data_IF_045856814936
#
_entry.id   IF_045856814936
#
_cell.length_a   1.000
_cell.length_b   1.000
_cell.length_c   1.000
_cell.angle_alpha   90.00
_cell.angle_beta   90.00
_cell.angle_gamma   90.00
#
_symmetry.space_group_name_H-M   'P 1'
#
loop_
_entity.id
_entity.type
_entity.pdbx_description
1 polymer ?
#
# COMPACT_ATOMS: atom_id res chain seq x y z
N UNK A 1 -8.64 -13.65 -31.90
CA UNK A 1 -7.45 -13.51 -31.25
C UNK A 1 -7.76 -12.13 -30.25
N UNK A 2 -8.41 -12.05 -28.88
CA UNK A 2 -8.01 -10.96 -28.16
C UNK A 2 -6.75 -11.24 -27.76
N UNK A 3 -6.29 -9.85 -27.72
CA UNK A 3 -4.68 -9.54 -27.69
C UNK A 3 -5.50 -9.48 -25.91
N UNK A 4 -3.88 -10.00 -25.31
CA UNK A 4 -3.53 -10.12 -23.94
C UNK A 4 -2.57 -9.41 -23.57
N UNK A 5 -2.95 -7.93 -22.84
CA UNK A 5 -1.29 -7.18 -22.17
C UNK A 5 -1.19 -7.33 -20.80
N UNK A 6 0.06 -8.06 -20.57
CA UNK A 6 0.88 -8.67 -19.86
C UNK A 6 1.66 -7.63 -18.83
N UNK A 7 1.58 -7.12 -17.77
CA UNK A 7 1.89 -6.46 -17.26
C UNK A 7 2.97 -6.84 -16.02
N UNK A 8 4.48 -6.77 -16.02
CA UNK A 8 5.28 -7.15 -14.67
C UNK A 8 5.72 -6.39 -13.90
N UNK A 9 5.16 -6.39 -12.34
CA UNK A 9 5.86 -5.46 -11.51
C UNK A 9 6.92 -6.34 -10.79
N UNK A 10 7.94 -5.68 -10.88
CA UNK A 10 9.42 -6.22 -10.33
C UNK A 10 9.45 -5.20 -9.08
N UNK A 11 9.34 -6.09 -7.76
CA UNK A 11 9.27 -5.55 -6.38
C UNK A 11 7.73 -5.07 -5.65
N UNK A 12 7.30 -5.76 -4.97
CA UNK A 12 6.40 -5.42 -4.44
C UNK A 12 6.26 -5.29 -2.83
N UNK A 13 7.17 -4.15 -2.70
CA UNK A 13 6.87 -3.28 -1.53
C UNK A 13 6.32 -2.08 -1.77
N UNK A 14 6.61 -1.12 -0.74
CA UNK A 14 5.29 0.32 -0.83
C UNK A 14 5.16 1.02 -2.59
N UNK A 15 6.52 0.77 -3.08
CA UNK A 15 6.26 1.73 -3.97
C UNK A 15 5.44 0.74 -4.94
N UNK A 16 5.78 -0.60 -5.33
CA UNK A 16 5.31 -1.72 -5.85
C UNK A 16 3.74 -1.46 -6.00
N UNK A 17 3.29 -1.89 -4.67
CA UNK A 17 1.81 -1.18 -4.29
C UNK A 17 1.38 -0.10 -5.02
N UNK A 18 1.89 0.90 -4.50
CA UNK A 18 1.22 2.26 -4.96
C UNK A 18 1.19 2.18 -6.44
N UNK A 19 1.93 1.73 -7.35
CA UNK A 19 2.35 1.46 -8.49
C UNK A 19 1.32 1.15 -9.07
N UNK A 20 0.38 -0.50 -8.48
CA UNK A 20 -0.13 -1.31 -9.04
C UNK A 20 -1.76 -0.94 -8.45
N UNK A 21 -1.83 -0.02 -7.37
CA UNK A 21 -3.10 0.60 -6.69
C UNK A 21 -3.35 1.64 -7.53
N UNK A 22 -2.52 2.44 -8.09
CA UNK A 22 -2.78 3.50 -9.01
C UNK A 22 -3.21 2.67 -10.88
N UNK A 23 -2.41 1.99 -11.09
CA UNK A 23 -3.11 1.12 -12.34
C UNK A 23 -4.10 0.75 -12.24
N UNK A 24 -4.49 0.21 -11.36
CA UNK A 24 -5.91 -0.34 -11.22
C UNK A 24 -6.82 0.51 -11.07
N UNK A 25 -6.46 1.83 -10.09
CA UNK A 25 -7.46 3.28 -10.49
C UNK A 25 -7.78 3.81 -11.99
N UNK A 26 -6.82 3.90 -12.55
CA UNK A 26 -6.39 4.17 -13.71
C UNK A 26 -7.13 3.04 -14.77
N UNK A 27 -7.21 1.61 -14.77
CA UNK A 27 -7.90 0.36 -15.68
C UNK A 27 -9.29 0.84 -15.69
N UNK A 28 -10.01 1.02 -14.18
CA UNK A 28 -11.44 1.20 -13.94
C UNK A 28 -11.92 2.70 -14.46
N UNK A 29 -10.93 3.59 -14.31
CA UNK A 29 -11.18 5.08 -14.39
C UNK A 29 -11.95 5.34 -15.99
N UNK A 30 -10.84 4.65 -16.90
CA UNK A 30 -11.30 4.54 -18.38
C UNK A 30 -11.49 3.35 -18.95
N UNK A 31 -12.47 2.64 -18.07
CA UNK A 31 -12.91 1.43 -18.59
C UNK A 31 -12.53 0.65 -19.75
N UNK A 32 -11.10 0.20 -19.40
CA UNK A 32 -10.19 -0.76 -20.23
C UNK A 32 -10.96 -1.80 -20.10
N UNK A 33 -11.19 -2.73 -21.00
CA UNK A 33 -12.41 -3.52 -21.16
C UNK A 33 -11.30 -4.69 -21.74
N UNK A 34 -10.10 -4.79 -22.03
CA UNK A 34 -8.95 -5.39 -22.72
C UNK A 34 -8.15 -6.55 -21.32
N UNK A 35 -8.39 -7.68 -21.97
CA UNK A 35 -7.57 -8.67 -20.64
C UNK A 35 -6.17 -8.10 -20.26
N UNK A 36 -5.96 -8.01 -19.18
CA UNK A 36 -4.99 -7.07 -18.65
C UNK A 36 -4.31 -8.37 -17.73
N UNK A 37 -3.50 -8.89 -17.65
CA UNK A 37 -2.55 -9.97 -16.81
C UNK A 37 -1.76 -8.95 -15.84
N UNK A 38 -1.57 -8.95 -14.36
CA UNK A 38 -0.60 -8.14 -13.63
C UNK A 38 -0.33 -9.35 -12.97
N UNK A 39 1.25 -9.55 -13.02
CA UNK A 39 1.93 -10.59 -12.25
C UNK A 39 3.12 -9.64 -11.75
N UNK A 40 3.22 -10.18 -10.55
CA UNK A 40 4.03 -9.68 -9.51
C UNK A 40 4.94 -10.83 -8.85
N UNK A 41 5.88 -10.26 -9.17
CA UNK A 41 7.71 -10.68 -8.31
C UNK A 41 7.84 -10.33 -7.44
N UNK A 42 7.95 -10.84 -6.30
CA UNK A 42 8.31 -10.35 -5.03
C UNK A 42 9.24 -11.47 -4.67
N UNK A 43 10.67 -10.95 -3.87
CA UNK A 43 11.77 -11.76 -3.23
C UNK A 43 11.29 -12.49 -1.61
N UNK A 44 10.22 -11.79 -1.03
CA UNK A 44 9.69 -11.91 0.10
C UNK A 44 7.89 -12.55 0.35
N UNK A 45 7.69 -13.02 1.23
CA UNK A 45 6.53 -12.96 1.51
C UNK A 45 5.95 -11.68 1.66
N UNK A 46 6.35 -10.45 2.19
CA UNK A 46 5.90 -9.38 3.01
C UNK A 46 6.03 -8.37 1.62
N UNK A 47 4.64 -8.50 1.30
CA UNK A 47 3.66 -8.08 -0.07
C UNK A 47 2.99 -6.72 0.40
N UNK A 48 3.67 -6.09 -0.29
CA UNK A 48 3.07 -4.30 0.06
C UNK A 48 3.94 -3.75 0.96
N UNK A 49 4.67 -4.26 2.02
CA UNK A 49 5.37 -3.58 2.80
C UNK A 49 7.14 -3.97 2.93
N UNK A 50 7.33 -5.02 2.01
CA UNK A 50 8.81 -5.47 1.73
C UNK A 50 9.67 -5.15 2.88
N UNK A 51 11.11 -5.06 2.65
CA UNK A 51 12.04 -5.61 3.07
C UNK A 51 12.28 -4.89 4.66
N UNK A 52 11.77 -3.26 4.07
CA UNK A 52 11.55 -1.91 4.78
C UNK A 52 10.93 -2.43 6.22
N UNK A 53 9.04 -2.15 5.95
CA UNK A 53 8.38 -2.61 6.96
C UNK A 53 8.12 -4.06 6.76
N UNK A 54 8.60 -5.21 6.91
CA UNK A 54 7.95 -6.13 7.27
C UNK A 54 7.64 -6.73 8.67
N UNK A 55 6.66 -6.93 9.03
CA UNK A 55 6.07 -6.95 10.04
C UNK A 55 6.35 -8.11 11.07
N UNK A 56 7.53 -8.49 10.74
CA UNK A 56 8.48 -9.31 11.96
C UNK A 56 9.45 -8.73 12.37
N UNK A 57 9.68 -7.52 12.03
CA UNK A 57 10.76 -7.00 12.53
C UNK A 57 10.51 -6.18 14.10
N UNK A 58 11.49 -5.97 14.80
CA UNK A 58 11.70 -5.53 16.29
C UNK A 58 10.82 -4.25 16.72
N UNK A 59 10.10 -4.34 17.47
CA UNK A 59 9.42 -2.67 17.49
C UNK A 59 9.94 -1.47 17.86
N UNK A 60 11.28 -1.45 18.02
CA UNK A 60 11.89 -0.18 18.88
C UNK A 60 12.98 -0.46 17.01
N UNK A 61 12.23 -0.47 15.88
CA UNK A 61 12.75 -0.25 14.82
C UNK A 61 11.50 0.89 13.73
N UNK A 62 11.91 2.00 14.70
CA UNK A 62 10.78 3.03 14.35
C UNK A 62 10.61 4.19 13.11
N UNK A 63 9.27 4.30 12.35
CA UNK A 63 9.50 5.51 11.48
C UNK A 63 10.37 6.71 11.59
N UNK A 64 10.98 6.98 11.21
CA UNK A 64 11.33 8.78 11.15
C UNK A 64 10.71 9.79 10.13
N UNK A 65 9.32 9.45 10.29
CA UNK A 65 8.06 10.17 9.82
C UNK A 65 6.82 9.98 10.67
N UNK A 66 6.25 11.58 11.19
CA UNK A 66 5.38 11.03 11.64
C UNK A 66 4.17 10.51 10.99
N UNK A 67 3.14 9.60 12.49
CA UNK A 67 2.14 9.32 12.31
C UNK A 67 1.06 9.73 10.86
N UNK A 68 0.89 10.91 11.43
CA UNK A 68 -0.28 12.11 10.84
C UNK A 68 -0.01 12.01 8.70
N UNK A 69 1.61 11.97 8.63
CA UNK A 69 1.30 11.70 7.13
C UNK A 69 1.84 10.82 6.28
N UNK A 70 1.90 9.73 7.02
CA UNK A 70 1.69 8.16 6.35
C UNK A 70 -0.06 7.97 6.18
N UNK A 71 0.46 8.29 4.66
CA UNK A 71 -1.22 7.34 3.72
C UNK A 71 -0.60 6.47 2.74
N UNK A 72 -1.36 5.62 2.49
CA UNK A 72 -1.28 4.56 1.00
C UNK A 72 -1.53 4.58 -0.09
N UNK A 73 -2.88 5.98 0.27
CA UNK A 73 -4.07 6.07 -0.61
C UNK A 73 -3.47 7.60 -1.62
N UNK A 74 -3.92 7.78 -2.47
CA UNK A 74 -3.96 8.79 -3.51
C UNK A 74 -5.16 9.30 -3.23
N UNK A 75 -4.83 11.08 -2.96
CA UNK A 75 -6.03 12.17 -2.55
C UNK A 75 -6.47 12.67 -3.54
N UNK A 76 -6.28 12.14 -5.06
CA UNK A 76 -6.68 13.05 -6.27
C UNK A 76 -7.11 11.93 -7.04
N UNK A 77 -8.03 12.49 -8.52
CA UNK A 77 -8.65 11.20 -9.42
C UNK A 77 -7.07 10.53 -10.21
N UNK A 78 -7.57 9.59 -10.90
CA UNK A 78 -8.34 8.77 -10.40
C UNK A 78 -8.34 8.27 -8.85
N UNK A 79 -9.74 8.10 -7.89
CA UNK A 79 -9.41 7.54 -6.49
C UNK A 79 -9.18 5.65 -6.48
N UNK A 80 -8.56 5.56 -5.69
CA UNK A 80 -9.09 3.99 -5.28
C UNK A 80 -9.98 2.84 -5.71
N UNK A 81 -10.25 1.73 -6.27
CA UNK A 81 -10.90 1.29 -6.35
C UNK A 81 -11.30 0.89 -5.48
N UNK A 82 -11.06 0.25 -4.10
CA UNK A 82 -10.87 -0.02 -2.77
C UNK A 82 -11.88 1.13 -2.09
N UNK A 83 -13.09 0.59 -1.62
CA UNK A 83 -14.34 1.63 -0.56
C UNK A 83 -13.79 1.93 0.45
N UNK A 84 -12.38 1.74 1.39
CA UNK A 84 -12.36 2.05 2.63
C UNK A 84 -10.69 2.57 2.28
N UNK A 85 -10.13 3.82 1.99
CA UNK A 85 -8.81 4.22 1.88
C UNK A 85 -8.19 5.12 3.16
N UNK A 86 -8.77 4.86 4.42
CA UNK A 86 -7.95 5.47 5.60
C UNK A 86 -6.73 5.58 5.95
N UNK A 87 -6.02 6.81 5.69
CA UNK A 87 -4.53 7.44 6.25
C UNK A 87 -4.48 6.40 7.64
N UNK A 88 -3.05 6.26 7.65
CA UNK A 88 -2.35 5.55 9.07
C UNK A 88 -2.72 5.61 10.04
N UNK A 89 -3.35 7.09 10.74
CA UNK A 89 -4.07 6.93 11.91
C UNK A 89 -5.26 6.79 12.31
N UNK A 90 -6.38 6.99 11.12
CA UNK A 90 -7.10 6.74 10.99
C UNK A 90 -7.39 5.13 11.05
N UNK A 91 -6.63 4.38 10.28
CA UNK A 91 -6.24 2.83 10.13
C UNK A 91 -5.73 2.51 11.84
N UNK A 92 -5.24 3.71 12.44
CA UNK A 92 -5.00 2.86 13.70
C UNK A 92 -6.26 2.97 14.95
N UNK A 93 -7.02 4.10 14.24
CA UNK A 93 -8.17 4.09 15.28
C UNK A 93 -8.60 3.02 15.30
N UNK A 94 -9.44 2.79 13.47
CA UNK A 94 -10.20 1.97 13.35
C UNK A 94 -10.16 0.77 14.05
N UNK A 95 -8.81 0.15 14.17
CA UNK A 95 -7.98 -1.25 14.60
C UNK A 95 -8.08 -1.45 15.85
N UNK A 96 -8.58 -0.02 17.17
CA UNK A 96 -8.05 -0.02 18.34
C UNK A 96 -6.97 -0.01 18.97
N UNK A 97 -5.96 0.42 18.23
CA UNK A 97 -4.33 0.84 18.38
C UNK A 97 -4.75 1.92 19.48
N UNK A 98 -3.45 1.78 20.78
CA UNK A 98 -3.58 2.39 21.94
C UNK A 98 -2.70 3.83 21.63
N UNK A 99 -1.96 3.91 20.67
CA UNK A 99 -0.59 4.74 20.22
C UNK A 99 -1.54 5.54 19.07
N UNK A 100 -2.47 6.50 18.84
CA UNK A 100 -2.61 6.53 17.76
C UNK A 100 -2.72 8.53 17.26
N UNK A 101 -1.37 8.86 18.15
CA UNK A 101 -1.21 10.40 17.71
C UNK A 101 -0.71 10.70 16.58
N UNK A 102 -1.06 11.79 15.56
CA UNK A 102 -0.47 12.04 14.50
C UNK A 102 0.89 12.42 14.63
N UNK A 103 1.54 12.47 15.72
CA UNK A 103 2.56 13.45 16.13
C UNK A 103 3.72 12.53 16.58
N UNK A 104 3.10 11.13 16.82
CA UNK A 104 4.18 9.73 17.45
C UNK A 104 4.67 9.41 15.93
N UNK A 105 5.62 8.43 16.24
CA UNK A 105 6.63 7.58 15.32
C UNK A 105 5.52 6.33 15.78
N UNK A 106 5.72 5.45 14.68
CA UNK A 106 5.19 4.21 14.78
C UNK A 106 5.77 3.19 14.58
N UNK A 107 6.18 1.52 14.91
CA UNK A 107 7.06 0.91 14.91
C UNK A 107 6.99 0.66 13.03
N UNK A 108 8.12 0.42 12.55
CA UNK A 108 8.00 -0.27 10.77
C UNK A 108 7.02 -1.22 10.50
N UNK A 109 7.34 -2.09 11.49
CA UNK A 109 6.12 -3.46 11.77
C UNK A 109 4.90 -3.00 11.31
N UNK A 110 4.37 -1.96 12.24
CA UNK A 110 3.50 -1.89 12.29
C UNK A 110 3.05 -1.00 11.15
N UNK A 111 3.69 0.18 10.39
CA UNK A 111 3.34 0.27 9.39
C UNK A 111 3.10 -0.48 8.04
N UNK A 112 4.66 -1.79 8.25
CA UNK A 112 3.61 -2.61 7.92
C UNK A 112 2.60 -3.34 7.47
N UNK A 113 2.22 -3.31 8.71
CA UNK A 113 0.72 -4.26 8.64
C UNK A 113 -0.68 -3.04 8.07
N UNK A 114 -0.13 -1.82 8.42
CA UNK A 114 -1.25 -0.75 7.11
C UNK A 114 -1.01 -1.09 5.75
N UNK A 115 0.23 -1.38 5.50
CA UNK A 115 0.01 -1.61 3.98
C UNK A 115 -0.05 -3.11 3.57
#
# INVERSE_FOLDING_TARGET
NTQSYKIGIVGFGPKGFYAFERLIAYIKAYNLFEHIEVHIFNSTGFLASGDVYRQDQPEYLIMNYTNGNISGWALQEPFSVVPKTSDFVSWLINNNYVSTSPNSYAPRALVGEYL
#
